data_IF_938124545705
#
_entry.id   IF_938124545705
#
_cell.length_a   1.000
_cell.length_b   1.000
_cell.length_c   1.000
_cell.angle_alpha   90.00
_cell.angle_beta   90.00
_cell.angle_gamma   90.00
#
_symmetry.space_group_name_H-M   'P 1'
#
loop_
_entity.id
_entity.type
_entity.pdbx_description
1 polymer ?
#
# COMPACT_ATOMS: atom_id res chain seq x y z
N UNK A 1 3.83 28.46 -32.22
CA UNK A 1 3.35 27.60 -32.35
C UNK A 1 4.12 26.22 -31.78
N UNK A 2 4.03 25.76 -30.47
CA UNK A 2 4.43 24.84 -30.16
C UNK A 2 3.19 24.14 -29.58
N UNK A 3 2.93 22.94 -30.00
CA UNK A 3 2.20 21.77 -30.04
C UNK A 3 1.69 21.39 -28.60
N UNK A 4 1.66 22.00 -27.58
CA UNK A 4 1.44 20.70 -26.34
C UNK A 4 0.98 19.07 -26.54
N UNK A 5 1.99 18.54 -26.44
CA UNK A 5 1.63 17.00 -25.91
C UNK A 5 1.00 17.16 -24.64
N UNK A 6 -0.20 17.21 -24.73
CA UNK A 6 -1.54 17.02 -23.49
C UNK A 6 -1.78 15.69 -23.42
N UNK A 7 -0.19 14.47 -23.46
CA UNK A 7 -0.58 13.32 -22.32
C UNK A 7 -1.30 13.21 -21.84
N UNK A 8 -2.52 12.28 -21.76
CA UNK A 8 -3.61 12.23 -20.46
C UNK A 8 -2.95 11.64 -19.17
N UNK A 9 -3.19 12.95 -18.13
CA UNK A 9 -2.69 12.64 -16.87
C UNK A 9 -2.94 11.36 -16.08
N UNK A 10 -2.08 10.60 -16.06
CA UNK A 10 -2.46 9.36 -15.14
C UNK A 10 -2.97 9.41 -13.83
N UNK A 11 -3.82 8.55 -13.71
CA UNK A 11 -4.94 8.86 -12.28
C UNK A 11 -3.26 8.27 -11.09
N UNK A 12 -3.85 9.16 -10.13
CA UNK A 12 -3.02 9.09 -8.98
C UNK A 12 -3.76 8.70 -7.87
N UNK A 13 -3.28 7.92 -6.95
CA UNK A 13 -3.48 7.16 -5.30
C UNK A 13 -3.09 8.20 -4.86
N UNK A 14 -3.46 8.96 -3.56
CA UNK A 14 -2.35 9.36 -2.39
C UNK A 14 -2.31 7.85 -1.47
N UNK A 15 -1.64 7.32 -1.08
CA UNK A 15 -1.20 6.67 -0.41
C UNK A 15 -0.48 6.99 0.84
N UNK A 16 -0.83 6.32 1.91
CA UNK A 16 -0.31 6.44 3.53
C UNK A 16 -0.60 5.81 4.49
N UNK A 17 -0.03 6.38 5.60
CA UNK A 17 -0.06 5.49 6.94
C UNK A 17 -0.65 6.65 8.16
N UNK A 18 -1.43 6.58 8.25
CA UNK A 18 -2.67 7.62 9.06
C UNK A 18 -3.01 8.75 7.55
N UNK A 19 -3.46 8.95 6.55
CA UNK A 19 -3.59 9.82 5.65
C UNK A 19 -3.62 11.12 6.28
N UNK A 20 -4.72 11.54 7.41
CA UNK A 20 -5.34 12.77 7.31
C UNK A 20 -3.82 13.40 8.34
N UNK A 21 -2.78 13.00 8.82
CA UNK A 21 -2.17 13.56 9.34
C UNK A 21 -0.63 14.21 7.97
N UNK A 22 -0.79 13.47 7.21
CA UNK A 22 0.27 13.85 5.88
C UNK A 22 -0.51 14.98 5.16
N UNK A 23 -1.81 15.12 5.00
CA UNK A 23 -2.96 15.77 4.36
C UNK A 23 -2.57 17.15 5.76
N UNK A 24 -3.09 16.84 6.92
CA UNK A 24 -2.50 18.00 7.39
C UNK A 24 -1.27 18.75 7.65
N UNK A 25 -0.32 18.15 7.34
CA UNK A 25 1.17 18.02 7.03
C UNK A 25 1.04 19.17 5.75
N UNK A 26 0.67 18.68 4.73
CA UNK A 26 1.30 19.38 3.62
C UNK A 26 0.32 21.01 3.46
N UNK A 27 -0.80 20.49 3.90
CA UNK A 27 -1.69 22.18 3.87
C UNK A 27 -1.21 22.89 4.97
N UNK A 28 0.02 22.69 5.41
CA UNK A 28 0.66 23.44 6.55
C UNK A 28 1.56 24.17 5.67
N UNK A 29 2.61 23.25 5.10
CA UNK A 29 3.00 23.93 4.29
C UNK A 29 2.67 24.42 2.70
N UNK A 30 1.28 24.90 2.66
CA UNK A 30 0.59 25.47 1.59
C UNK A 30 0.27 24.66 0.50
N UNK A 31 0.36 22.99 0.42
CA UNK A 31 -0.17 22.45 -0.54
C UNK A 31 -1.70 21.75 0.01
N UNK A 32 -2.53 22.41 -1.04
CA UNK A 32 -3.64 20.72 -0.75
C UNK A 32 -3.33 19.44 -1.90
N UNK A 33 -3.46 18.35 -1.38
CA UNK A 33 -3.76 17.21 -2.31
C UNK A 33 -4.66 17.26 -3.21
N UNK A 34 -5.91 17.62 -2.76
CA UNK A 34 -6.88 17.92 -3.27
C UNK A 34 -7.24 18.83 -4.81
N UNK A 35 -5.97 19.60 -4.95
CA UNK A 35 -5.62 19.89 -6.23
C UNK A 35 -5.57 19.45 -7.06
N UNK A 36 -4.94 18.23 -7.20
CA UNK A 36 -4.84 17.07 -8.03
C UNK A 36 -5.89 16.85 -9.10
N UNK A 37 -6.50 17.32 -10.05
CA UNK A 37 -7.59 16.93 -10.41
C UNK A 37 -7.58 15.62 -11.01
N UNK A 38 -6.55 15.08 -11.03
CA UNK A 38 -5.93 13.28 -11.61
C UNK A 38 -5.85 12.35 -10.27
N UNK A 39 -6.00 13.22 -9.11
CA UNK A 39 -6.08 12.50 -7.81
C UNK A 39 -7.38 11.54 -7.95
N UNK A 40 -7.56 10.46 -7.25
CA UNK A 40 -8.69 10.04 -7.30
C UNK A 40 -8.93 8.79 -6.12
N UNK A 41 -7.84 9.23 -5.65
CA UNK A 41 -8.22 8.73 -3.91
C UNK A 41 -7.56 8.53 -3.19
N UNK A 42 -7.89 8.70 -1.62
CA UNK A 42 -6.46 8.49 -0.70
C UNK A 42 -6.91 7.07 0.16
N UNK A 43 -5.90 6.29 -0.13
CA UNK A 43 -5.58 5.00 0.34
C UNK A 43 -5.03 4.67 1.72
N UNK A 44 -5.53 4.86 2.79
CA UNK A 44 -5.03 4.39 4.23
C UNK A 44 -4.64 2.80 4.57
N UNK A 45 -3.29 2.94 4.97
CA UNK A 45 -3.02 1.70 5.06
C UNK A 45 -3.36 0.76 6.64
N UNK A 46 -3.83 1.59 7.52
CA UNK A 46 -3.58 1.64 9.07
C UNK A 46 -5.34 1.17 9.09
N UNK A 47 -5.52 1.75 8.22
CA UNK A 47 -7.43 1.74 8.01
C UNK A 47 -7.63 0.78 7.30
N UNK A 48 -6.92 0.06 6.23
CA UNK A 48 -6.76 -1.38 5.66
C UNK A 48 -6.63 -2.31 6.34
N UNK A 49 -5.53 -2.31 7.54
CA UNK A 49 -5.24 -3.23 8.07
C UNK A 49 -6.70 -3.78 9.15
N UNK A 50 -6.97 -2.80 10.07
CA UNK A 50 -8.32 -2.82 10.91
C UNK A 50 -9.38 -3.46 9.79
N UNK A 51 -9.59 -3.37 8.59
CA UNK A 51 -10.93 -3.71 7.78
C UNK A 51 -10.43 -5.55 7.56
N UNK A 52 -9.37 -5.58 7.06
CA UNK A 52 -8.83 -6.89 6.70
C UNK A 52 -8.83 -8.07 8.00
N UNK A 53 -7.82 -7.16 9.11
CA UNK A 53 -8.10 -7.97 10.56
C UNK A 53 -9.03 -7.95 11.45
N UNK A 54 -9.53 -6.87 11.09
CA UNK A 54 -11.15 -7.06 12.37
C UNK A 54 -10.52 -6.50 14.00
N UNK A 55 -9.20 -5.74 13.57
CA UNK A 55 -8.64 -5.38 14.83
C UNK A 55 -9.52 -3.84 15.03
N UNK A 56 -9.50 -3.64 16.18
CA UNK A 56 -10.63 -1.92 16.60
C UNK A 56 -9.47 -0.89 16.97
N UNK A 57 -7.90 -1.84 17.15
CA UNK A 57 -7.08 -0.54 17.60
C UNK A 57 -6.04 -0.59 16.26
N UNK A 58 -5.68 0.81 15.82
CA UNK A 58 -5.03 1.48 14.72
C UNK A 58 -3.79 1.14 15.30
N UNK A 59 -2.77 0.21 14.50
CA UNK A 59 -1.19 -0.23 14.45
C UNK A 59 -0.42 0.62 13.73
N UNK A 60 0.71 1.24 14.21
CA UNK A 60 1.58 1.76 13.76
C UNK A 60 2.36 0.68 12.34
N UNK A 61 2.46 1.87 11.81
CA UNK A 61 3.85 1.01 10.91
C UNK A 61 4.98 0.03 10.78
N UNK A 62 5.42 -0.11 11.47
CA UNK A 62 6.27 -1.14 11.82
C UNK A 62 5.84 -2.29 12.54
N UNK A 63 4.56 -2.50 13.46
CA UNK A 63 3.98 -3.56 14.00
C UNK A 63 3.13 -4.10 12.70
N UNK A 64 2.63 -3.31 11.61
CA UNK A 64 1.77 -3.93 10.42
C UNK A 64 3.14 -4.82 9.48
N UNK A 65 4.72 -4.15 9.60
CA UNK A 65 5.45 -5.02 8.64
C UNK A 65 6.11 -5.91 10.02
N UNK A 66 5.95 -5.78 10.86
CA UNK A 66 6.68 -7.36 11.68
C UNK A 66 5.10 -8.37 11.53
N UNK A 67 4.18 -7.98 11.38
CA UNK A 67 3.15 -8.59 11.43
C UNK A 67 2.31 -9.41 10.29
N UNK A 68 3.13 -9.01 8.90
CA UNK A 68 3.12 -9.22 7.25
C UNK A 68 4.57 -9.86 7.37
N UNK A 69 5.49 -10.09 8.42
CA UNK A 69 6.72 -10.84 8.53
C UNK A 69 7.88 -10.15 7.39
N UNK A 70 7.54 -8.84 7.33
CA UNK A 70 8.57 -8.17 6.46
C UNK A 70 9.80 -6.88 7.55
N UNK A 71 10.70 -7.15 7.56
CA UNK A 71 12.15 -6.20 8.45
C UNK A 71 11.49 -4.81 7.84
N UNK A 72 11.73 -3.94 8.77
CA UNK A 72 11.70 -2.23 8.80
C UNK A 72 12.94 -1.98 9.62
N UNK A 73 13.18 -1.26 8.55
CA UNK A 73 14.28 -0.18 10.05
C UNK A 73 14.33 1.68 9.50
N UNK A 74 14.78 2.32 10.44
CA UNK A 74 14.66 3.48 10.86
C UNK A 74 13.80 3.74 10.00
N UNK A 75 12.25 3.67 10.85
CA UNK A 75 10.81 3.85 10.43
C UNK A 75 10.70 5.41 10.67
N UNK A 76 11.67 6.28 11.50
CA UNK A 76 11.84 7.51 11.83
C UNK A 76 12.21 8.65 10.25
N UNK A 77 12.16 7.79 9.42
CA UNK A 77 13.01 8.36 8.22
C UNK A 77 11.93 8.70 7.37
N UNK A 78 11.22 9.56 6.83
CA UNK A 78 10.09 9.89 5.99
C UNK A 78 10.37 9.54 4.50
N UNK A 79 11.28 9.17 4.40
CA UNK A 79 11.52 8.58 2.82
C UNK A 79 11.27 6.87 2.84
N UNK A 80 11.98 6.61 4.16
CA UNK A 80 11.82 5.02 4.60
C UNK A 80 10.15 4.60 5.07
N UNK A 81 9.43 5.95 6.02
CA UNK A 81 8.08 5.21 5.95
C UNK A 81 7.44 5.24 4.65
N UNK A 82 7.56 5.86 3.76
CA UNK A 82 6.79 6.17 2.60
C UNK A 82 6.99 4.86 1.78
N UNK A 83 8.54 3.84 2.31
CA UNK A 83 8.55 2.71 0.97
C UNK A 83 7.94 1.46 1.65
N UNK A 84 7.21 1.33 3.24
CA UNK A 84 7.44 0.92 3.94
C UNK A 84 6.03 0.86 4.01
N UNK A 85 4.98 1.92 3.66
CA UNK A 85 3.91 1.92 3.55
C UNK A 85 3.53 1.23 2.42
N UNK A 86 4.00 1.43 1.23
CA UNK A 86 3.77 0.49 -0.05
C UNK A 86 4.16 -0.41 0.03
N UNK A 87 4.59 -1.53 1.06
CA UNK A 87 5.21 -2.52 1.43
C UNK A 87 3.89 -2.98 2.00
N UNK A 88 3.56 -2.10 2.94
CA UNK A 88 2.26 -2.61 3.64
C UNK A 88 1.29 -2.86 3.20
N UNK A 89 0.86 -1.80 2.24
CA UNK A 89 -0.14 -2.02 1.67
C UNK A 89 -0.30 -3.00 0.15
N UNK A 90 1.08 -3.54 -0.20
CA UNK A 90 0.74 -5.22 -0.93
C UNK A 90 0.63 -6.06 -0.13
N UNK A 91 1.87 -5.88 1.34
CA UNK A 91 1.43 -7.25 2.09
C UNK A 91 0.05 -7.24 2.43
N UNK A 92 -0.75 -6.08 2.83
CA UNK A 92 -1.70 -6.37 3.37
C UNK A 92 -3.09 -6.91 2.02
N UNK A 93 -2.89 -6.73 0.90
CA UNK A 93 -3.53 -7.38 -0.02
C UNK A 93 -3.54 -8.75 -0.17
N UNK A 94 -1.91 -9.05 -0.29
CA UNK A 94 -1.76 -10.08 -0.18
C UNK A 94 -2.16 -11.36 0.64
N UNK A 95 -2.26 -10.66 2.03
CA UNK A 95 -3.03 -11.35 3.25
C UNK A 95 -4.20 -11.59 2.82
N UNK A 96 -5.11 -10.47 2.55
CA UNK A 96 -6.14 -10.81 2.43
C UNK A 96 -6.89 -12.01 1.53
N UNK A 97 -6.37 -12.00 0.34
CA UNK A 97 -6.13 -12.82 -0.47
C UNK A 97 -6.03 -14.20 -0.54
N UNK A 98 -4.96 -14.23 0.78
CA UNK A 98 -5.20 -15.72 1.03
C UNK A 98 -6.30 -16.33 2.39
N UNK A 99 -6.54 -15.66 2.44
CA UNK A 99 -7.74 -15.19 4.28
C UNK A 99 -9.05 -15.88 2.84
N UNK A 100 -8.77 -15.48 1.97
CA UNK A 100 -10.30 -15.53 0.70
C UNK A 100 -10.03 -17.16 0.07
N UNK A 101 -8.84 -17.38 -0.54
CA UNK A 101 -9.00 -18.44 -0.76
C UNK A 101 -8.97 -19.76 0.21
N UNK A 102 -8.38 -19.69 1.37
CA UNK A 102 -8.50 -20.61 2.37
C UNK A 102 -10.13 -20.99 2.71
N UNK A 103 -10.96 -19.73 3.06
CA UNK A 103 -12.17 -19.92 3.27
C UNK A 103 -13.23 -20.36 2.07
N UNK A 104 -12.33 -20.41 0.93
CA UNK A 104 -13.36 -20.98 -0.23
C UNK A 104 -12.58 -22.43 -0.78
N UNK A 105 -11.56 -23.15 -0.03
CA UNK A 105 -11.22 -24.56 -0.13
C UNK A 105 -12.12 -25.19 0.68
N UNK A 106 -12.83 -24.57 2.16
CA UNK A 106 -13.41 -25.26 2.54
C UNK A 106 -14.63 -25.14 3.08
N UNK A 107 -15.39 -24.50 1.96
CA UNK A 107 -17.09 -24.60 1.02
C UNK A 107 -16.74 -25.45 0.06
N UNK A 108 -15.75 -26.05 -0.48
CA UNK A 108 -15.25 -26.80 -1.66
C UNK A 108 -15.52 -26.53 -2.87
N UNK A 109 -15.67 -24.80 -3.44
CA UNK A 109 -15.63 -23.93 -4.59
C UNK A 109 -14.50 -24.50 -5.48
N UNK A 110 -14.62 -24.37 -6.66
CA UNK A 110 -13.89 -24.52 -7.49
C UNK A 110 -12.90 -22.97 -7.51
N UNK A 111 -11.31 -22.82 -6.62
CA UNK A 111 -11.09 -21.90 -6.28
C UNK A 111 -10.47 -21.33 -7.71
N UNK A 112 -11.06 -19.73 -7.98
CA UNK A 112 -10.00 -18.83 -8.88
C UNK A 112 -8.79 -18.49 -8.55
N UNK A 113 -8.80 -18.58 -7.22
CA UNK A 113 -6.91 -17.99 -6.49
C UNK A 113 -6.18 -18.84 -6.09
N UNK A 114 -4.87 -18.45 -6.48
CA UNK A 114 -3.21 -19.43 -6.58
C UNK A 114 -3.51 -20.28 -5.80
N UNK A 115 -3.56 -22.02 -6.04
CA UNK A 115 -3.22 -22.98 -5.34
C UNK A 115 -1.96 -23.02 -4.41
N UNK A 116 -1.25 -21.91 -4.33
CA UNK A 116 -0.17 -22.27 -3.50
C UNK A 116 -0.18 -20.86 -2.79
N UNK A 117 0.04 -21.30 -1.16
CA UNK A 117 0.19 -20.23 -0.19
C UNK A 117 1.14 -19.69 -0.23
N UNK A 118 0.97 -18.13 -0.88
CA UNK A 118 1.79 -16.94 -1.13
C UNK A 118 2.68 -16.69 -0.11
N UNK A 119 4.19 -16.30 -0.73
CA UNK A 119 5.34 -15.96 0.28
C UNK A 119 4.93 -14.48 0.14
N UNK A 120 4.67 -13.75 1.38
CA UNK A 120 4.74 -12.33 1.64
C UNK A 120 5.70 -11.47 0.83
N UNK A 121 6.63 -11.94 1.62
CA UNK A 121 8.40 -11.17 1.74
C UNK A 121 8.42 -11.66 -0.04
N UNK A 122 7.91 -12.87 -0.08
CA UNK A 122 8.79 -13.23 -1.87
C UNK A 122 7.86 -12.02 -2.51
N UNK A 123 6.65 -12.50 -2.75
CA UNK A 123 5.93 -11.38 -3.73
C UNK A 123 6.22 -9.86 -3.50
N UNK A 124 6.06 -9.35 -2.19
CA UNK A 124 6.72 -7.88 -1.95
C UNK A 124 7.54 -7.41 -2.55
N UNK A 125 8.77 -8.67 -2.45
CA UNK A 125 10.20 -7.94 -3.39
C UNK A 125 10.35 -8.38 -4.65
N UNK A 126 9.26 -9.41 -5.75
CA UNK A 126 9.10 -8.88 -6.72
C UNK A 126 8.44 -8.13 -7.16
N UNK A 127 7.70 -7.82 -6.58
CA UNK A 127 6.77 -6.48 -6.99
C UNK A 127 7.70 -5.33 -6.76
N UNK A 128 8.57 -4.99 -6.10
CA UNK A 128 9.34 -4.10 -5.52
C UNK A 128 10.64 -3.99 -5.86
N UNK A 129 11.41 -5.19 -6.50
CA UNK A 129 12.51 -5.49 -7.26
C UNK A 129 12.54 -4.12 -8.37
N UNK A 130 11.15 -4.49 -9.22
CA UNK A 130 11.01 -3.55 -10.18
C UNK A 130 11.59 -1.47 -10.08
N UNK A 131 11.13 -1.84 -8.83
CA UNK A 131 11.20 0.18 -8.50
C UNK A 131 12.51 0.26 -8.22
N UNK A 132 13.52 -1.04 -7.64
CA UNK A 132 14.89 -0.49 -6.85
C UNK A 132 15.35 -0.57 -8.19
N UNK A 133 15.47 -1.19 -9.82
CA UNK A 133 16.47 -1.92 -10.53
C UNK A 133 15.41 -0.29 -11.61
N UNK A 134 16.06 1.28 -11.44
CA UNK A 134 16.05 2.39 -12.14
C UNK A 134 17.82 2.32 -12.10
N UNK A 135 18.55 1.75 -13.28
CA UNK A 135 19.71 2.11 -13.83
C UNK A 135 19.90 3.64 -13.76
N UNK A 136 20.72 4.49 -12.68
CA UNK A 136 21.29 5.52 -12.75
C UNK A 136 22.18 5.62 -13.86
#
# INVERSE_FOLDING_TARGET
NVAEHDGEKRNIIFLGHDTKQDIAYLRKLGYDPDNLANLIEFQDTAAMWRAVTGEQSTRGLAHIMYALELESWNTHNAGNDAVYTVHAMIGICIKDLQKKASDEDDEGGVSLLPEKKMDVEKEVKKITKKFVEWDM
#
